data_IF_620668062594
#
_entry.id   IF_620668062594
#
_cell.length_a   1.000
_cell.length_b   1.000
_cell.length_c   1.000
_cell.angle_alpha   90.00
_cell.angle_beta   90.00
_cell.angle_gamma   90.00
#
_symmetry.space_group_name_H-M   'P 1'
#
loop_
_entity.id
_entity.type
_entity.pdbx_description
1 polymer ?
#
# COMPACT_ATOMS: atom_id res chain seq x y z
N UNK A 1 0.80 27.38 2.06
CA UNK A 1 1.51 26.53 1.81
C UNK A 1 1.29 25.14 1.30
N UNK A 2 1.45 24.86 -0.06
CA UNK A 2 1.11 23.93 -0.35
C UNK A 2 1.46 22.50 0.97
N UNK A 3 0.52 21.72 1.63
CA UNK A 3 0.67 21.15 2.33
C UNK A 3 0.85 19.10 1.43
N UNK A 4 1.93 19.15 1.46
CA UNK A 4 2.58 17.70 0.90
C UNK A 4 2.11 16.76 1.35
N UNK A 5 0.94 15.89 1.25
CA UNK A 5 0.72 14.53 1.85
C UNK A 5 1.79 13.52 2.17
N UNK A 6 3.10 13.64 1.36
CA UNK A 6 3.91 13.13 1.40
C UNK A 6 5.02 13.83 1.86
N UNK A 7 5.86 13.12 2.90
CA UNK A 7 6.84 14.04 3.66
C UNK A 7 8.57 13.93 2.34
N UNK A 8 8.47 12.99 1.75
CA UNK A 8 9.21 13.00 0.72
C UNK A 8 8.48 12.10 -0.67
N UNK A 9 9.27 12.31 -1.83
CA UNK A 9 9.39 11.54 -2.79
C UNK A 9 10.61 11.21 -3.58
N UNK A 10 10.32 10.13 -3.88
CA UNK A 10 11.51 9.79 -5.17
C UNK A 10 10.89 8.39 -6.02
N UNK A 11 11.13 8.70 -7.21
CA UNK A 11 10.81 8.16 -8.13
C UNK A 11 11.40 6.75 -8.51
N UNK A 12 10.63 5.28 -8.14
CA UNK A 12 11.07 4.29 -8.38
C UNK A 12 11.65 4.25 -9.63
N UNK A 13 12.59 2.87 -9.93
CA UNK A 13 13.34 2.48 -11.38
C UNK A 13 12.48 1.83 -12.35
N UNK A 14 11.91 1.84 -13.16
CA UNK A 14 11.20 1.35 -14.94
C UNK A 14 10.52 -0.23 -14.16
N UNK A 15 12.03 -0.96 -14.16
CA UNK A 15 11.46 -2.24 -13.42
C UNK A 15 10.54 -2.27 -12.45
N UNK A 16 10.62 -1.49 -11.50
CA UNK A 16 9.05 -1.10 -9.98
C UNK A 16 7.45 -0.97 -10.80
N UNK A 17 7.43 -1.03 -12.06
CA UNK A 17 5.95 -0.25 -12.26
C UNK A 17 5.97 -0.37 -14.02
N UNK A 18 4.73 -0.80 -14.37
CA UNK A 18 4.18 -0.81 -15.73
C UNK A 18 3.66 0.45 -16.19
N UNK A 19 2.69 0.44 -17.24
CA UNK A 19 1.69 0.96 -17.47
C UNK A 19 1.23 2.00 -16.90
N UNK A 20 0.55 3.04 -17.98
CA UNK A 20 0.12 4.15 -17.48
C UNK A 20 -1.64 3.67 -17.41
N UNK A 21 -2.01 4.09 -16.35
CA UNK A 21 -3.58 3.53 -15.89
C UNK A 21 -4.68 5.20 -15.90
N UNK A 22 -5.98 4.93 -16.10
CA UNK A 22 -6.44 5.63 -15.36
C UNK A 22 -6.78 6.03 -14.16
N UNK A 23 -6.87 7.20 -13.39
CA UNK A 23 -6.67 6.97 -11.75
C UNK A 23 -8.73 6.46 -11.58
N UNK A 24 -9.55 6.69 -12.36
CA UNK A 24 -10.97 6.08 -12.17
C UNK A 24 -10.79 4.97 -12.07
N UNK A 25 -9.98 3.71 -12.98
CA UNK A 25 -9.72 2.05 -12.75
C UNK A 25 -9.53 2.10 -11.24
N UNK A 26 -8.67 2.49 -10.48
CA UNK A 26 -8.46 2.08 -9.48
C UNK A 26 -9.69 1.96 -8.62
N UNK A 27 -10.02 1.05 -7.61
CA UNK A 27 -10.94 0.67 -6.90
C UNK A 27 -10.54 -0.06 -5.85
N UNK A 28 -9.35 -0.10 -5.14
CA UNK A 28 -8.84 -0.56 -3.91
C UNK A 28 -7.72 -0.05 -3.71
N UNK A 29 -7.35 -0.30 -2.25
CA UNK A 29 -5.91 -0.05 -1.61
C UNK A 29 -5.74 -1.21 -0.97
N UNK A 30 -4.28 -1.36 -1.44
CA UNK A 30 -3.23 -3.04 -0.49
C UNK A 30 -2.64 -2.57 0.36
N UNK A 31 -3.01 -3.05 1.66
CA UNK A 31 -2.02 -2.70 2.65
C UNK A 31 -1.25 -3.85 2.56
N UNK A 32 0.41 -3.40 2.78
CA UNK A 32 1.49 -4.50 2.81
C UNK A 32 2.26 -4.28 4.09
N UNK A 33 2.97 -4.90 3.90
CA UNK A 33 4.20 -4.43 4.92
C UNK A 33 5.47 -4.57 4.02
N UNK A 34 6.55 -4.11 4.99
CA UNK A 34 8.04 -4.58 4.34
C UNK A 34 8.97 -5.67 4.94
N UNK A 35 8.36 -5.98 5.84
CA UNK A 35 8.78 -7.43 6.83
C UNK A 35 10.17 -7.34 6.88
N UNK A 36 10.88 -5.67 7.38
CA UNK A 36 12.11 -5.48 7.90
C UNK A 36 12.15 -4.70 8.89
N UNK A 37 12.63 -4.83 10.15
CA UNK A 37 12.57 -4.31 11.34
C UNK A 37 13.57 -3.21 11.36
N UNK A 38 12.90 -1.83 11.37
CA UNK A 38 14.14 -0.58 12.16
C UNK A 38 13.61 -0.07 10.45
N UNK A 39 13.11 -0.56 9.23
CA UNK A 39 13.22 0.28 8.41
C UNK A 39 12.33 1.46 8.13
N UNK A 40 12.39 2.37 7.69
CA UNK A 40 11.99 3.72 7.47
C UNK A 40 11.43 4.01 5.54
N UNK A 41 10.57 5.08 5.51
CA UNK A 41 9.53 5.02 4.65
C UNK A 41 10.76 5.84 3.37
N UNK A 42 11.26 6.31 4.00
CA UNK A 42 12.45 7.24 2.91
C UNK A 42 13.42 6.04 2.74
N UNK A 43 14.28 5.33 3.25
CA UNK A 43 14.92 4.19 2.67
C UNK A 43 14.53 3.34 1.73
N UNK A 44 13.08 2.76 2.26
CA UNK A 44 12.71 2.08 0.90
C UNK A 44 12.29 3.09 -0.28
N UNK A 45 11.82 3.91 -0.39
CA UNK A 45 11.99 4.55 -1.55
C UNK A 45 13.08 5.01 -2.43
N UNK A 46 13.91 5.10 -1.51
CA UNK A 46 15.33 5.25 -1.78
C UNK A 46 15.87 4.12 -2.55
N UNK A 47 15.74 2.80 -1.96
CA UNK A 47 15.99 1.35 -2.78
C UNK A 47 15.08 1.05 -3.99
N UNK A 48 13.90 1.61 -3.94
CA UNK A 48 13.46 1.45 -5.33
C UNK A 48 13.60 2.49 -6.13
N UNK A 49 14.67 3.43 -6.06
CA UNK A 49 14.86 4.36 -6.70
C UNK A 49 16.27 4.05 -7.05
N UNK A 50 16.90 3.34 -6.66
CA UNK A 50 18.36 3.05 -6.67
C UNK A 50 18.81 1.50 -6.56
N UNK A 51 18.71 1.12 -6.04
CA UNK A 51 18.93 -0.67 -5.52
C UNK A 51 18.19 -1.64 -6.02
N UNK A 52 16.67 -1.46 -6.31
CA UNK A 52 15.76 -2.72 -6.79
C UNK A 52 16.11 -2.72 -7.96
N UNK A 53 16.35 -4.42 -7.87
CA UNK A 53 16.45 -5.24 -9.50
C UNK A 53 15.51 -6.14 -9.67
N UNK A 54 14.23 -5.80 -9.35
CA UNK A 54 13.62 -6.83 -9.64
C UNK A 54 12.14 -6.07 -9.40
N UNK A 55 10.92 -7.25 -10.45
CA UNK A 55 9.70 -6.40 -10.84
C UNK A 55 8.56 -6.12 -9.69
N UNK A 56 9.59 -5.35 -8.74
CA UNK A 56 8.07 -5.23 -7.59
C UNK A 56 8.67 -3.58 -7.57
N UNK A 57 7.82 -2.83 -6.36
CA UNK A 57 7.47 -1.52 -6.01
C UNK A 57 6.23 -1.44 -5.31
N UNK A 58 6.23 -0.38 -5.19
CA UNK A 58 4.59 0.26 -4.51
C UNK A 58 4.40 1.30 -4.11
N UNK A 59 3.06 2.16 -4.55
CA UNK A 59 2.89 3.43 -4.47
C UNK A 59 3.49 4.44 -3.27
N UNK A 60 3.60 4.20 -2.12
CA UNK A 60 3.83 4.49 -1.44
C UNK A 60 4.49 3.89 0.25
N UNK A 61 4.66 4.52 1.21
CA UNK A 61 5.98 4.05 2.13
C UNK A 61 5.35 4.73 3.43
N UNK A 62 4.92 3.84 4.99
CA UNK A 62 4.76 4.84 5.84
C UNK A 62 5.20 4.26 6.72
N UNK A 63 6.41 4.77 7.52
CA UNK A 63 7.37 4.22 8.84
C UNK A 63 6.64 4.30 10.53
N UNK A 64 6.73 3.67 11.12
CA UNK A 64 6.81 3.34 12.10
C UNK A 64 6.59 4.95 13.02
N UNK A 65 7.47 5.83 12.78
CA UNK A 65 7.34 7.42 13.11
C UNK A 65 6.25 7.82 12.27
N UNK A 66 5.34 7.75 11.70
CA UNK A 66 4.17 8.36 10.83
C UNK A 66 4.84 8.71 9.97
N UNK A 67 6.46 9.35 9.38
CA UNK A 67 6.73 9.61 8.07
C UNK A 67 6.48 8.50 6.69
N UNK A 68 5.93 9.83 6.05
CA UNK A 68 5.78 8.84 4.53
C UNK A 68 6.60 9.26 3.54
N UNK A 69 6.78 8.11 2.26
CA UNK A 69 7.20 8.61 0.92
C UNK A 69 6.70 8.23 -0.12
N UNK A 70 6.51 8.95 -1.78
CA UNK A 70 5.97 8.70 -2.81
C UNK A 70 7.25 7.84 -3.24
N UNK A 71 6.41 6.66 -3.79
CA UNK A 71 7.79 6.17 -4.96
C UNK A 71 7.27 6.23 -6.64
N UNK A 72 5.98 5.53 -6.60
CA UNK A 72 4.95 5.34 -7.78
C UNK A 72 3.81 6.47 -8.31
N UNK A 73 3.75 7.02 -9.01
CA UNK A 73 2.48 7.73 -9.24
C UNK A 73 1.48 6.75 -9.24
N UNK A 74 0.14 7.50 -8.99
CA UNK A 74 -0.87 6.48 -8.68
C UNK A 74 -1.39 6.45 -10.33
N UNK A 75 -1.20 7.61 -11.03
CA UNK A 75 -1.76 6.70 -13.00
C UNK A 75 -0.91 5.86 -13.35
N UNK A 76 0.48 5.03 -12.73
CA UNK A 76 0.87 4.14 -12.94
C UNK A 76 0.55 2.56 -12.56
N UNK A 77 1.02 1.95 -12.69
CA UNK A 77 0.90 0.29 -12.37
C UNK A 77 2.10 -0.06 -11.60
N UNK A 78 1.89 -0.13 -10.13
CA UNK A 78 2.20 -0.53 -9.26
C UNK A 78 2.80 -2.04 -9.37
N UNK A 79 4.25 -3.36 -9.30
CA UNK A 79 4.10 -4.27 -9.03
C UNK A 79 4.24 -4.76 -7.49
N UNK A 80 2.90 -4.78 -7.00
CA UNK A 80 3.00 -4.68 -5.68
C UNK A 80 2.14 -6.08 -5.29
N UNK A 81 1.06 -6.58 -6.23
CA UNK A 81 0.25 -7.54 -6.08
C UNK A 81 -0.03 -9.06 -6.85
N UNK A 82 1.37 -9.80 -6.55
CA UNK A 82 2.16 -10.63 -7.67
C UNK A 82 1.69 -12.17 -6.94
N UNK A 83 1.57 -13.00 -7.67
CA UNK A 83 1.51 -14.27 -7.34
C UNK A 83 2.42 -15.03 -8.71
N UNK A 84 4.19 -14.75 -8.40
CA UNK A 84 4.73 -15.34 -9.20
C UNK A 84 4.96 -16.62 -9.32
N UNK A 85 4.61 -17.12 -10.22
CA UNK A 85 4.32 -18.56 -10.88
C UNK A 85 3.62 -19.47 -10.01
N UNK A 86 2.58 -18.79 -9.61
CA UNK A 86 1.37 -19.41 -9.25
C UNK A 86 1.50 -20.06 -7.39
N UNK A 87 2.84 -19.49 -7.01
CA UNK A 87 3.46 -20.15 -5.95
C UNK A 87 2.39 -19.90 -4.52
N UNK A 88 1.10 -19.01 -4.46
CA UNK A 88 0.18 -18.63 -3.83
C UNK A 88 -0.89 -19.20 -3.78
N UNK A 89 -1.75 -19.57 -2.83
CA UNK A 89 -3.05 -19.79 -3.25
C UNK A 89 -3.75 -18.84 -3.43
N UNK A 90 -5.57 -18.56 -4.08
CA UNK A 90 -5.89 -17.98 -3.86
C UNK A 90 -6.51 -17.19 -2.93
N UNK A 91 -6.70 -15.85 -2.67
CA UNK A 91 -7.36 -15.53 -1.92
C UNK A 91 -8.83 -14.74 -1.91
N UNK A 92 -9.16 -14.62 -1.59
CA UNK A 92 -11.32 -13.83 -1.45
C UNK A 92 -11.00 -12.72 -2.48
N UNK A 93 -10.16 -11.53 -3.12
CA UNK A 93 -10.36 -11.10 -4.13
C UNK A 93 -9.37 -11.21 -4.74
N UNK A 94 -8.88 -12.38 -5.24
CA UNK A 94 -8.72 -13.00 -6.51
C UNK A 94 -8.66 -12.76 -7.67
N UNK A 95 -7.98 -12.29 -8.83
CA UNK A 95 -8.67 -11.85 -10.16
C UNK A 95 -9.77 -10.46 -9.91
N UNK A 96 -10.65 -10.22 -8.97
CA UNK A 96 -11.19 -8.90 -9.14
C UNK A 96 -10.00 -7.76 -8.52
N UNK A 97 -9.25 -7.52 -7.34
CA UNK A 97 -8.19 -6.92 -7.36
C UNK A 97 -6.64 -7.59 -7.72
N UNK A 98 -6.20 -6.54 -8.76
CA UNK A 98 -5.02 -6.93 -9.19
C UNK A 98 -4.01 -5.28 -9.41
N UNK A 99 -3.01 -5.95 -9.56
CA UNK A 99 -1.87 -4.77 -9.69
C UNK A 99 -2.38 -3.35 -10.38
N UNK A 100 -3.67 -3.70 -11.49
CA UNK A 100 -3.98 -2.56 -12.85
C UNK A 100 -5.37 -1.65 -12.15
N UNK A 101 -6.04 -2.40 -10.88
CA UNK A 101 -6.57 -1.57 -10.51
C UNK A 101 -6.73 -1.20 -8.80
N UNK A 102 -5.47 -1.34 -8.29
CA UNK A 102 -5.05 -0.96 -6.79
C UNK A 102 -4.25 -0.28 -6.78
N UNK A 103 -3.85 0.92 -5.45
CA UNK A 103 -2.64 1.39 -5.35
C UNK A 103 -2.11 0.51 -3.79
N UNK A 104 -1.18 0.46 -3.85
CA UNK A 104 -0.31 -0.71 -2.70
C UNK A 104 0.24 0.26 -1.92
N UNK A 105 0.09 0.52 -0.27
CA UNK A 105 0.77 1.29 0.41
C UNK A 105 1.48 0.14 1.16
N UNK A 106 3.00 0.43 1.67
CA UNK A 106 3.37 -0.75 2.20
C UNK A 106 3.95 0.01 3.86
N UNK A 107 3.90 -0.87 4.95
CA UNK A 107 3.66 -0.35 6.29
C UNK A 107 5.13 -0.76 6.63
N UNK A 108 6.48 0.70 6.94
CA UNK A 108 7.03 -0.19 7.39
C UNK A 108 7.25 -0.71 8.71
N UNK A 109 8.37 -1.15 9.43
CA UNK A 109 8.96 -1.97 10.44
C UNK A 109 7.57 -2.41 11.33
N UNK A 110 6.42 -3.46 10.79
CA UNK A 110 5.33 -3.85 11.20
C UNK A 110 5.54 -5.29 11.67
N UNK A 111 6.63 -5.39 12.38
CA UNK A 111 6.81 -6.73 12.96
C UNK A 111 6.64 -7.24 14.32
N UNK A 112 5.87 -8.27 14.53
CA UNK A 112 5.35 -8.36 15.67
C UNK A 112 4.13 -7.91 16.44
N UNK A 113 4.21 -6.27 15.48
CA UNK A 113 2.54 -5.25 16.24
C UNK A 113 2.53 -4.76 14.62
N UNK A 114 0.95 -4.23 15.73
CA UNK A 114 0.27 -3.31 14.71
C UNK A 114 0.74 -2.33 14.50
N UNK A 115 0.26 -1.20 13.42
CA UNK A 115 0.38 0.10 13.45
C UNK A 115 0.56 0.88 14.31
N UNK A 116 1.56 1.80 14.35
CA UNK A 116 1.79 2.89 15.70
C UNK A 116 0.62 3.93 15.50
N UNK A 117 -0.21 4.36 16.35
CA UNK A 117 -0.48 6.09 16.49
C UNK A 117 -0.06 6.64 15.30
N UNK A 118 1.10 7.26 15.63
CA UNK A 118 1.70 8.05 14.37
C UNK A 118 1.80 7.36 13.03
N UNK A 119 1.50 6.27 12.49
CA UNK A 119 1.57 4.79 11.39
C UNK A 119 0.24 5.29 11.29
N UNK A 120 -0.64 5.48 11.89
CA UNK A 120 -2.23 5.05 11.88
C UNK A 120 -2.61 6.96 11.10
N UNK A 121 -2.37 7.60 12.24
CA UNK A 121 -2.54 8.95 11.34
C UNK A 121 -2.11 9.60 10.14
N UNK A 122 -0.83 8.95 9.77
CA UNK A 122 -0.58 9.51 8.25
C UNK A 122 -1.36 8.36 7.17
N UNK A 123 -1.55 7.12 7.66
CA UNK A 123 -2.40 6.03 7.01
C UNK A 123 -3.89 6.38 6.68
N UNK A 124 -4.25 6.99 8.01
CA UNK A 124 -5.50 7.78 7.22
C UNK A 124 -5.63 9.15 6.28
N UNK A 125 -4.58 10.19 6.16
CA UNK A 125 -4.22 11.53 5.44
C UNK A 125 -3.81 10.57 4.04
N UNK A 126 -3.42 9.34 4.06
CA UNK A 126 -2.82 9.12 2.28
C UNK A 126 -4.25 8.20 1.96
N UNK A 127 -5.05 7.40 2.95
CA UNK A 127 -5.90 7.01 2.50
C UNK A 127 -6.76 7.91 1.57
N UNK A 128 -7.09 8.81 2.44
CA UNK A 128 -8.07 10.13 2.68
C UNK A 128 -7.99 10.71 1.02
N UNK A 129 -6.58 11.14 0.92
CA UNK A 129 -5.66 11.78 -0.39
C UNK A 129 -6.59 10.54 -1.51
N UNK A 130 -5.76 9.07 -1.41
CA UNK A 130 -6.18 7.89 -2.84
C UNK A 130 -7.70 8.33 -2.87
N UNK A 131 -8.77 8.34 -2.14
CA UNK A 131 -10.11 8.65 -2.41
C UNK A 131 -10.19 9.70 -2.77
N UNK A 132 -9.33 10.87 -2.42
CA UNK A 132 -10.06 12.22 -3.70
C UNK A 132 -9.38 12.42 -4.47
N UNK A 133 -8.19 11.71 -5.20
CA UNK A 133 -7.69 11.29 -6.00
C UNK A 133 -8.25 10.22 -7.45
N UNK A 134 -8.94 8.94 -6.35
CA UNK A 134 -9.49 7.96 -7.11
C UNK A 134 -10.54 7.42 -7.24
N UNK A 135 -11.92 8.50 -7.21
CA UNK A 135 -13.14 8.24 -6.60
C UNK A 135 -13.85 6.89 -6.41
N UNK A 136 -13.45 6.37 -7.50
CA UNK A 136 -13.65 5.06 -7.69
C UNK A 136 -13.61 3.67 -6.18
N UNK A 137 -12.54 4.24 -5.53
CA UNK A 137 -12.13 3.79 -4.59
C UNK A 137 -12.78 3.01 -3.18
N UNK A 138 -13.07 1.64 -2.82
CA UNK A 138 -14.46 1.03 -2.54
C UNK A 138 -13.77 -0.21 -1.07
N UNK A 139 -12.52 -0.74 -1.90
CA UNK A 139 -11.76 -1.94 -1.00
C UNK A 139 -10.67 -1.58 -0.36
N UNK A 140 -10.68 -1.82 0.73
CA UNK A 140 -9.09 -2.00 1.91
C UNK A 140 -9.04 -3.22 2.08
N UNK A 141 -7.79 -3.70 1.53
CA UNK A 141 -7.20 -5.43 1.72
C UNK A 141 -6.43 -5.31 1.84
N UNK A 142 -5.72 -6.25 2.64
CA UNK A 142 -4.54 -7.09 2.80
C UNK A 142 -3.76 -7.55 1.06
N UNK A 143 -2.71 -7.38 1.12
CA UNK A 143 -2.25 -8.73 -0.17
C UNK A 143 -2.40 -9.89 0.08
N UNK A 144 -2.31 -10.33 1.15
CA UNK A 144 -3.49 -11.88 1.71
C UNK A 144 -4.74 -11.83 1.19
N UNK A 145 -5.88 -11.42 1.06
CA UNK A 145 -6.37 -11.41 0.96
C UNK A 145 -6.94 -11.21 -0.66
N UNK A 146 -6.16 -11.17 -1.47
CA UNK A 146 -5.91 -11.33 -2.96
C UNK A 146 -5.24 -12.56 -3.16
N UNK A 147 -3.98 -12.77 -2.59
CA UNK A 147 -3.13 -13.90 -2.97
C UNK A 147 -2.52 -14.42 -1.53
N UNK A 148 -2.70 -15.48 -0.86
CA UNK A 148 -2.51 -16.10 0.03
C UNK A 148 -1.28 -15.76 0.35
N UNK A 149 -0.34 -14.63 0.61
CA UNK A 149 1.16 -14.37 0.61
C UNK A 149 1.12 -13.72 1.86
N UNK A 150 1.57 -14.21 3.41
CA UNK A 150 1.41 -13.40 4.23
C UNK A 150 2.50 -12.21 4.42
N UNK A 151 1.56 -11.71 4.32
CA UNK A 151 1.10 -10.04 3.97
C UNK A 151 0.45 -9.18 4.33
N UNK A 152 0.20 -8.21 5.32
CA UNK A 152 1.11 -8.30 6.75
C UNK A 152 0.81 -9.26 7.67
N UNK A 153 2.08 -9.66 7.80
CA UNK A 153 2.37 -10.81 8.69
C UNK A 153 1.30 -10.37 9.91
N UNK A 154 1.32 -9.85 10.35
CA UNK A 154 1.09 -9.08 12.06
C UNK A 154 -0.60 -9.30 11.63
N UNK A 155 -1.10 -8.94 10.53
CA UNK A 155 -2.18 -8.55 10.94
C UNK A 155 -3.65 -9.95 9.96
N UNK A 156 -2.28 -11.22 9.69
CA UNK A 156 -2.87 -12.89 9.25
C UNK A 156 -3.18 -13.65 10.79
N UNK A 157 -2.52 -13.21 11.64
CA UNK A 157 -2.42 -13.56 13.13
C UNK A 157 -3.38 -13.57 13.82
N UNK A 158 -3.79 -11.63 13.91
CA UNK A 158 -4.26 -11.03 14.65
C UNK A 158 -5.65 -10.46 13.65
N UNK A 159 -6.58 -11.31 13.49
CA UNK A 159 -7.82 -10.74 12.45
C UNK A 159 -8.47 -9.69 13.16
N UNK A 160 -9.10 -9.89 14.44
CA UNK A 160 -9.67 -8.74 15.10
C UNK A 160 -9.18 -7.31 14.63
N UNK A 161 -7.38 -7.54 15.21
CA UNK A 161 -7.42 -5.90 14.71
C UNK A 161 -6.79 -5.42 13.30
N UNK A 162 -7.02 -6.85 12.29
CA UNK A 162 -7.30 -6.55 11.21
C UNK A 162 -8.33 -5.76 10.54
N UNK A 163 -9.69 -6.57 11.30
CA UNK A 163 -10.99 -5.76 11.33
C UNK A 163 -11.66 -4.59 12.03
N UNK A 164 -10.63 -4.04 12.96
CA UNK A 164 -10.84 -2.84 13.74
C UNK A 164 -9.80 -1.74 12.54
N UNK A 165 -9.10 -1.74 12.09
CA UNK A 165 -7.96 -1.39 11.30
C UNK A 165 -9.00 -1.07 9.90
N UNK A 166 -9.71 -2.40 9.26
CA UNK A 166 -10.11 -1.74 7.82
C UNK A 166 -11.32 -1.39 7.82
N UNK A 167 -12.24 -1.16 8.95
CA UNK A 167 -13.38 -0.69 9.18
C UNK A 167 -13.14 0.30 9.40
N UNK A 168 -12.16 0.68 10.10
CA UNK A 168 -11.58 2.57 10.38
C UNK A 168 -11.08 3.00 8.97
N UNK A 169 -10.28 2.47 8.35
CA UNK A 169 -9.96 3.10 7.30
C UNK A 169 -11.56 3.13 6.22
N UNK A 170 -12.05 1.95 6.08
CA UNK A 170 -13.22 2.06 5.17
C UNK A 170 -14.41 3.05 5.95
N UNK A 171 -14.29 3.70 6.57
CA UNK A 171 -14.98 4.80 7.04
C UNK A 171 -14.67 6.16 6.26
N UNK A 172 -13.58 6.26 6.41
CA UNK A 172 -12.95 7.41 5.45
C UNK A 172 -13.00 7.57 4.14
N UNK A 173 -13.26 6.31 3.65
CA UNK A 173 -13.60 6.15 1.91
C UNK A 173 -14.90 6.53 1.48
N UNK A 174 -15.50 6.27 2.55
CA UNK A 174 -17.24 6.45 2.45
C UNK A 174 -17.90 7.55 3.13
N UNK A 175 -17.01 7.80 3.86
CA UNK A 175 -17.60 9.57 4.13
C UNK A 175 -17.81 10.38 2.88
N UNK A 176 -18.87 11.31 2.75
CA UNK A 176 -19.43 11.97 1.51
C UNK A 176 -18.58 13.51 1.63
N UNK A 177 -18.07 13.31 0.53
CA UNK A 177 -16.82 14.58 0.97
C UNK A 177 -17.47 16.17 0.06
#
# INVERSE_FOLDING_TARGET
MKKYIFDYARKAKKISYGALRNKSDIIGIVIHYTGITGDTAKNNADYFATGNTRSAGAHGFIDAEGRSARSIPLNRIAYAVGNPKGTYKKGKYYAMLNNSNTVSIELCDLIGHGVTEKQLETLIKVVKWIKKKCPNVQYIVRHYDIVKKDCPEYYIDNQVQWKKLRSLLLSYINEEV
#
